data_IF_356819511014
#
_entry.id   IF_356819511014
#
_cell.length_a   1.000
_cell.length_b   1.000
_cell.length_c   1.000
_cell.angle_alpha   90.00
_cell.angle_beta   90.00
_cell.angle_gamma   90.00
#
_symmetry.space_group_name_H-M   'P 1'
#
loop_
_entity.id
_entity.type
_entity.pdbx_description
1 polymer ?
#
# COMPACT_ATOMS: atom_id res chain seq x y z
N UNK A 1 -6.17 10.27 16.51
CA UNK A 1 -6.53 10.25 14.52
C UNK A 1 -5.45 9.34 14.40
N UNK A 2 -5.68 8.43 13.62
CA UNK A 2 -4.85 7.92 12.89
C UNK A 2 -3.95 9.24 11.28
N UNK A 3 -2.78 9.53 11.47
CA UNK A 3 -2.36 10.05 10.34
C UNK A 3 -2.87 8.84 9.09
N UNK A 4 -3.73 9.88 7.96
CA UNK A 4 -3.40 9.22 6.71
C UNK A 4 -2.84 10.14 5.52
N UNK A 5 -2.43 9.15 4.90
CA UNK A 5 -1.39 9.82 3.80
C UNK A 5 -2.24 9.41 2.36
N UNK A 6 -1.56 10.22 0.94
CA UNK A 6 -1.89 10.38 -0.27
C UNK A 6 -0.76 9.66 -0.89
N UNK A 7 -1.09 8.21 -2.13
CA UNK A 7 -0.32 7.89 -2.59
C UNK A 7 -0.39 7.59 -3.93
N UNK A 8 1.42 8.15 -4.36
CA UNK A 8 1.39 8.07 -6.26
C UNK A 8 0.39 6.98 -6.38
N UNK A 9 0.01 6.74 -8.05
CA UNK A 9 -0.85 5.81 -8.51
C UNK A 9 0.62 4.33 -8.66
N UNK A 10 1.73 4.05 -8.69
CA UNK A 10 2.35 2.96 -8.67
C UNK A 10 2.29 2.65 -7.30
N UNK A 11 2.28 3.85 -6.12
CA UNK A 11 2.30 2.76 -4.70
C UNK A 11 0.53 2.81 -4.16
N UNK A 12 -0.05 3.14 -5.11
CA UNK A 12 -0.98 3.08 -4.44
C UNK A 12 -1.81 1.42 -5.21
N UNK A 13 -1.26 1.35 -6.37
CA UNK A 13 -1.35 -0.06 -6.49
C UNK A 13 -0.70 -1.41 -5.86
N UNK A 14 0.61 -0.70 -5.56
CA UNK A 14 1.07 -2.00 -4.65
C UNK A 14 0.89 -1.71 -3.53
N UNK A 15 -0.10 -0.60 -2.80
CA UNK A 15 -0.90 -0.67 -1.95
C UNK A 15 -2.19 -1.56 -1.79
N UNK A 16 -2.79 -1.45 -2.63
CA UNK A 16 -3.90 -2.57 -3.17
C UNK A 16 -3.27 -4.03 -3.29
N UNK A 17 -2.23 -4.34 -3.74
CA UNK A 17 -1.75 -5.55 -3.72
C UNK A 17 -1.31 -6.17 -2.68
N UNK A 18 -0.46 -5.31 -1.96
CA UNK A 18 0.00 -5.83 -0.73
C UNK A 18 -1.27 -6.31 0.37
N UNK A 19 -2.83 -5.46 -0.26
CA UNK A 19 -4.02 -6.00 0.85
C UNK A 19 -4.73 -7.35 0.35
N UNK A 20 -4.27 -7.73 -0.86
CA UNK A 20 -4.69 -8.89 -1.17
C UNK A 20 -3.45 -10.25 -0.86
N UNK A 21 -2.02 -9.76 -0.41
CA UNK A 21 -1.28 -10.44 -0.55
C UNK A 21 -0.91 -10.64 1.39
N UNK A 22 -1.30 -11.23 1.75
CA UNK A 22 -1.13 -11.20 3.57
C UNK A 22 0.47 -11.43 3.94
N UNK A 23 1.08 -11.76 2.91
CA UNK A 23 2.57 -12.12 3.34
C UNK A 23 3.32 -11.39 1.59
N UNK A 24 4.53 -10.29 2.51
CA UNK A 24 5.02 -9.79 1.13
C UNK A 24 4.75 -7.98 0.75
N UNK A 25 5.66 -7.61 0.25
CA UNK A 25 5.55 -6.10 -0.25
C UNK A 25 5.52 -6.06 -1.56
N UNK A 26 4.78 -5.61 -2.11
CA UNK A 26 4.07 -5.45 -3.35
C UNK A 26 5.15 -4.27 -4.02
N UNK A 27 5.70 -3.41 -3.18
CA UNK A 27 6.37 -2.55 -3.68
C UNK A 27 7.26 -2.52 -4.33
N UNK A 28 8.53 -3.99 -4.42
CA UNK A 28 9.63 -4.24 -5.37
C UNK A 28 8.94 -5.33 -6.69
N UNK A 29 7.81 -5.10 -6.53
CA UNK A 29 7.18 -5.84 -7.64
C UNK A 29 6.90 -5.21 -9.00
N UNK A 30 7.95 -4.28 -9.41
CA UNK A 30 7.74 -2.95 -10.61
C UNK A 30 7.00 -3.94 -11.92
N UNK A 31 7.19 -4.93 -12.36
CA UNK A 31 6.67 -5.80 -13.35
C UNK A 31 5.02 -6.19 -13.06
N UNK A 32 4.94 -6.37 -11.62
CA UNK A 32 3.50 -6.44 -11.24
C UNK A 32 2.64 -5.23 -10.50
N UNK A 33 3.37 -4.34 -10.36
CA UNK A 33 2.40 -2.84 -10.38
C UNK A 33 2.38 -2.54 -11.83
N UNK A 34 3.52 -2.34 -12.58
CA UNK A 34 3.24 -1.54 -14.18
C UNK A 34 2.12 -2.85 -15.23
N UNK A 35 2.00 -3.95 -14.77
CA UNK A 35 0.73 -4.42 -15.34
C UNK A 35 -0.84 -4.60 -14.48
N UNK A 36 -0.34 -3.96 -13.71
CA UNK A 36 -2.03 -3.30 -12.69
C UNK A 36 -1.92 -1.45 -13.24
N UNK A 37 -1.17 -0.92 -13.70
CA UNK A 37 -1.26 0.55 -13.56
C UNK A 37 -2.72 1.12 -14.42
N UNK A 38 -3.08 0.83 -15.23
CA UNK A 38 -4.16 0.70 -15.81
C UNK A 38 -5.50 0.81 -14.98
N UNK A 39 -5.58 -0.22 -14.02
CA UNK A 39 -6.62 -0.15 -13.03
C UNK A 39 -7.09 1.36 -12.65
N UNK A 40 -6.15 2.11 -12.14
CA UNK A 40 -6.05 3.19 -11.80
C UNK A 40 -7.28 3.95 -11.38
N UNK A 41 -7.66 3.96 -12.52
CA UNK A 41 -9.11 4.90 -12.58
C UNK A 41 -10.51 3.76 -12.42
N UNK A 42 -10.28 2.86 -12.44
CA UNK A 42 -11.44 2.05 -12.02
C UNK A 42 -11.28 1.82 -11.08
N UNK A 43 -10.22 1.34 -9.74
CA UNK A 43 -10.27 1.24 -8.60
C UNK A 43 -10.34 2.68 -7.43
N UNK A 44 -10.07 3.86 -8.43
CA UNK A 44 -9.72 4.94 -7.61
C UNK A 44 -11.68 5.73 -7.52
N UNK A 45 -12.49 4.99 -8.18
CA UNK A 45 -13.66 5.17 -7.99
C UNK A 45 -14.62 4.51 -7.20
N UNK A 46 -13.92 3.27 -6.54
CA UNK A 46 -14.29 2.55 -5.78
C UNK A 46 -15.02 3.20 -4.74
N UNK A 47 -15.99 3.30 -4.31
CA UNK A 47 -16.56 4.18 -2.88
C UNK A 47 -17.79 2.85 -2.37
N UNK A 48 -17.65 3.20 -0.72
CA UNK A 48 -19.14 3.55 0.12
C UNK A 48 -20.48 3.04 -0.82
N UNK A 49 -20.14 4.14 -1.61
CA UNK A 49 -21.83 3.91 -2.39
C UNK A 49 -22.03 3.19 -3.63
N UNK A 50 -20.69 2.43 -3.74
CA UNK A 50 -20.86 1.98 -5.35
C UNK A 50 -20.39 0.25 -5.27
N UNK A 51 -19.47 0.19 -3.55
CA UNK A 51 -18.86 -1.36 -3.57
C UNK A 51 -20.00 -2.33 -3.49
N UNK A 52 -21.24 -2.72 -3.17
CA UNK A 52 -22.00 -4.02 -3.53
C UNK A 52 -22.35 -3.69 -4.56
N UNK A 53 -21.89 -2.98 -5.45
CA UNK A 53 -22.31 -3.05 -7.14
C UNK A 53 -21.00 -4.58 -7.93
N UNK A 54 -19.42 -4.12 -7.04
CA UNK A 54 -18.24 -4.73 -7.60
C UNK A 54 -18.86 -6.38 -6.66
N UNK A 55 -19.53 -6.25 -6.18
CA UNK A 55 -20.24 -7.89 -5.13
C UNK A 55 -20.58 -8.71 -5.06
N UNK A 56 -21.27 -8.04 -6.57
CA UNK A 56 -22.86 -8.59 -7.59
C UNK A 56 -22.38 -9.10 -8.55
N UNK A 57 -22.52 -10.28 -9.08
CA UNK A 57 -22.22 -10.98 -10.37
C UNK A 57 -23.35 -10.19 -11.31
N UNK A 58 -23.09 -10.30 -12.60
CA UNK A 58 -23.57 -9.09 -14.01
C UNK A 58 -24.03 -7.73 -13.76
N UNK A 59 -23.65 -7.15 -12.85
CA UNK A 59 -23.32 -5.67 -12.95
C UNK A 59 -22.21 -5.27 -13.93
N UNK A 60 -22.77 -4.18 -14.19
CA UNK A 60 -22.13 -3.12 -15.32
C UNK A 60 -20.50 -2.65 -14.53
N UNK A 61 -20.69 -2.66 -13.32
CA UNK A 61 -19.14 -2.60 -12.59
C UNK A 61 -18.35 -3.74 -12.59
N UNK A 62 -18.75 -4.67 -12.35
CA UNK A 62 -18.27 -5.87 -12.06
C UNK A 62 -17.65 -6.30 -13.47
N UNK A 63 -18.86 -6.12 -13.98
CA UNK A 63 -18.03 -6.22 -15.55
C UNK A 63 -16.95 -5.59 -16.35
N UNK A 64 -17.24 -4.44 -15.90
CA UNK A 64 -15.48 -3.05 -16.52
C UNK A 64 -14.68 -3.75 -15.66
N UNK A 65 -14.85 -4.34 -14.61
CA UNK A 65 -13.61 -4.35 -13.76
C UNK A 65 -12.71 -5.60 -14.10
N UNK A 66 -13.48 -6.97 -14.42
CA UNK A 66 -13.90 -7.94 -15.07
C UNK A 66 -12.93 -7.80 -16.54
N UNK A 67 -13.72 -7.17 -17.45
CA UNK A 67 -12.98 -6.91 -18.63
C UNK A 67 -11.54 -6.43 -18.63
N UNK A 68 -11.16 -5.59 -17.74
CA UNK A 68 -9.68 -5.05 -17.54
C UNK A 68 -8.85 -6.24 -16.67
N UNK A 69 -9.49 -6.86 -15.45
CA UNK A 69 -8.76 -7.79 -14.88
C UNK A 69 -9.78 -9.13 -14.92
N UNK A 70 -9.54 -10.36 -16.43
CA UNK A 70 -10.32 -11.20 -16.42
C UNK A 70 -9.52 -12.41 -15.81
N UNK A 71 -9.70 -12.15 -14.34
CA UNK A 71 -9.81 -13.41 -12.92
C UNK A 71 -10.64 -13.57 -12.62
N UNK A 72 -10.35 -14.97 -11.33
CA UNK A 72 -12.04 -14.95 -10.76
C UNK A 72 -12.64 -13.56 -10.30
N UNK A 73 -13.96 -14.33 -10.43
CA UNK A 73 -15.01 -13.07 -9.73
C UNK A 73 -14.67 -12.30 -8.01
N UNK A 74 -14.25 -13.87 -7.09
CA UNK A 74 -13.69 -13.43 -5.89
C UNK A 74 -12.32 -12.73 -6.04
N UNK A 75 -11.36 -12.50 -6.84
CA UNK A 75 -10.22 -11.82 -6.87
C UNK A 75 -10.36 -10.41 -6.82
N UNK A 76 -11.68 -10.35 -7.82
CA UNK A 76 -12.36 -8.97 -8.78
C UNK A 76 -13.02 -8.45 -7.41
N UNK A 77 -13.21 -9.11 -6.63
CA UNK A 77 -13.97 -8.73 -5.22
C UNK A 77 -13.14 -8.08 -4.18
N UNK A 78 -12.11 -9.02 -3.91
CA UNK A 78 -10.70 -8.49 -2.83
C UNK A 78 -10.10 -7.38 -3.50
N UNK A 79 -9.65 -7.43 -4.98
CA UNK A 79 -9.45 -5.98 -5.29
C UNK A 79 -9.64 -4.63 -4.90
N UNK A 80 -11.63 -4.93 -5.37
CA UNK A 80 -12.19 -3.43 -5.13
C UNK A 80 -12.18 -3.45 -3.46
N UNK A 81 -12.47 -3.91 -2.79
CA UNK A 81 -12.97 -4.41 -0.97
C UNK A 81 -10.91 -3.45 -1.11
N UNK A 82 -9.67 -4.38 -1.44
CA UNK A 82 -8.75 -3.27 -1.32
C UNK A 82 -8.47 -1.96 -1.23
N UNK A 83 -9.37 -1.24 -2.69
CA UNK A 83 -9.31 0.03 -3.26
C UNK A 83 -9.87 0.87 -2.36
N UNK A 84 -11.32 0.33 -2.23
CA UNK A 84 -12.10 1.25 -1.06
C UNK A 84 -11.78 1.24 0.26
N UNK A 85 -10.60 0.16 0.75
CA UNK A 85 -9.73 0.87 1.94
C UNK A 85 -8.30 2.09 1.61
N UNK A 86 -8.22 1.81 0.12
CA UNK A 86 -6.75 2.50 -0.19
C UNK A 86 -7.17 3.93 -0.52
N UNK A 87 -8.69 3.88 -0.72
CA UNK A 87 -9.29 5.17 -1.42
C UNK A 87 -9.46 5.99 -0.47
N UNK A 88 -10.05 5.71 0.93
CA UNK A 88 -9.81 6.51 2.20
C UNK A 88 -8.52 7.16 2.67
N UNK A 89 -7.53 6.56 2.08
CA UNK A 89 -5.99 7.05 2.40
C UNK A 89 -5.99 6.34 3.26
N UNK A 90 -4.36 5.91 3.45
CA UNK A 90 -3.74 5.09 3.42
C UNK A 90 -2.90 5.24 5.46
N UNK A 91 -2.99 4.31 6.67
CA UNK A 91 -1.99 4.18 7.91
C UNK A 91 -0.76 4.18 7.58
N UNK A 92 0.06 4.59 8.67
CA UNK A 92 1.23 3.94 9.01
C UNK A 92 1.08 2.55 9.17
N UNK A 93 0.09 1.94 9.42
CA UNK A 93 0.49 0.43 9.56
C UNK A 93 0.46 -0.06 7.69
N UNK A 94 -0.54 0.87 7.14
CA UNK A 94 -0.26 0.29 5.91
C UNK A 94 0.79 0.30 5.53
N UNK A 95 1.78 1.54 5.53
CA UNK A 95 3.13 1.71 4.89
C UNK A 95 3.92 0.59 5.46
N UNK A 96 3.70 0.30 6.58
CA UNK A 96 4.84 -0.81 7.40
C UNK A 96 4.71 -2.29 6.35
N UNK A 97 3.52 -2.66 6.61
CA UNK A 97 3.15 -3.62 5.66
C UNK A 97 3.96 -3.57 4.24
N UNK A 98 3.90 -2.53 3.53
CA UNK A 98 3.84 -2.24 2.20
C UNK A 98 5.83 -2.05 2.20
N UNK A 99 6.51 -1.87 3.82
CA UNK A 99 7.78 -1.75 4.18
C UNK A 99 8.24 -3.14 4.42
N UNK A 100 7.41 -3.98 4.47
CA UNK A 100 7.77 -5.81 5.56
C UNK A 100 8.83 -6.59 4.70
N UNK A 101 8.91 -6.10 3.50
CA UNK A 101 10.44 -7.26 2.99
C UNK A 101 11.73 -6.16 2.96
N UNK A 102 11.39 -4.89 2.79
CA UNK A 102 12.67 -4.20 3.11
C UNK A 102 13.23 -3.66 4.43
N UNK A 103 11.99 -3.64 5.07
CA UNK A 103 12.31 -3.02 6.99
C UNK A 103 11.82 -4.47 7.87
N UNK A 104 12.17 -5.31 7.29
CA UNK A 104 11.64 -6.78 8.15
C UNK A 104 12.68 -6.52 9.47
N UNK A 105 11.91 -7.32 11.13
CA UNK A 105 12.52 -6.51 12.08
C UNK A 105 14.17 -7.21 11.65
N UNK A 106 14.66 -9.02 11.41
CA UNK A 106 15.48 -8.89 11.01
C UNK A 106 17.28 -7.81 10.05
N UNK A 107 16.24 -7.17 9.80
CA UNK A 107 16.85 -5.71 9.23
C UNK A 107 16.80 -4.46 9.44
N UNK A 108 15.78 -3.85 10.27
CA UNK A 108 15.34 -2.80 11.13
C UNK A 108 15.51 -3.07 12.47
N UNK A 109 15.43 -3.86 12.93
CA UNK A 109 15.16 -4.43 14.52
C UNK A 109 14.33 -3.52 14.78
N UNK A 110 13.23 -3.44 14.12
CA UNK A 110 12.22 -2.79 14.85
C UNK A 110 10.53 -3.43 14.30
N UNK A 111 10.06 -3.62 15.46
CA UNK A 111 8.73 -4.11 15.45
C UNK A 111 7.66 -3.45 14.58
N UNK A 112 6.71 -4.03 14.01
CA UNK A 112 5.62 -3.42 13.50
C UNK A 112 4.98 -1.95 13.87
N UNK A 113 5.22 -2.33 15.10
CA UNK A 113 4.59 -0.91 15.97
C UNK A 113 5.40 0.09 16.36
N UNK A 114 6.58 -0.04 16.34
CA UNK A 114 7.85 0.60 16.44
C UNK A 114 8.15 1.73 15.11
N UNK A 115 7.73 0.62 14.46
CA UNK A 115 7.84 1.04 12.53
C UNK A 115 6.98 1.68 12.21
N UNK A 116 5.28 1.65 12.54
CA UNK A 116 4.19 2.75 12.70
C UNK A 116 4.89 4.11 13.08
N UNK A 117 5.45 3.90 14.50
CA UNK A 117 5.59 5.62 15.29
C UNK A 117 6.78 6.22 14.14
N UNK A 118 7.95 5.11 13.87
CA UNK A 118 9.05 5.78 12.64
C UNK A 118 8.06 6.44 12.14
N UNK A 119 7.11 6.23 11.02
CA UNK A 119 6.36 6.57 9.47
C UNK A 119 5.59 7.72 10.50
N UNK A 120 4.88 7.77 11.58
CA UNK A 120 4.20 8.94 11.99
C UNK A 120 5.18 9.95 12.31
N UNK A 121 6.22 9.72 12.61
CA UNK A 121 7.71 10.74 12.87
C UNK A 121 8.33 11.26 11.67
N UNK A 122 8.32 10.94 10.86
CA UNK A 122 8.65 11.25 9.40
C UNK A 122 8.00 11.79 8.23
N UNK A 123 7.15 10.93 8.20
CA UNK A 123 5.82 11.62 7.44
C UNK A 123 4.95 12.55 8.16
N UNK A 124 4.55 13.65 7.02
CA UNK A 124 3.31 14.71 7.79
C UNK A 124 1.90 14.39 7.51
N UNK A 125 1.36 14.42 8.49
CA UNK A 125 -0.07 14.09 8.19
C UNK A 125 -0.81 14.64 6.88
N UNK A 126 -1.33 14.20 6.09
CA UNK A 126 -2.11 14.51 4.59
C UNK A 126 -0.96 14.56 3.48
N UNK A 127 0.21 13.88 3.72
CA UNK A 127 1.45 13.85 2.26
C UNK A 127 1.34 13.51 1.25
N UNK A 128 1.34 13.71 0.35
CA UNK A 128 1.31 12.53 -0.79
C UNK A 128 2.62 12.20 -0.72
N UNK A 129 2.50 10.86 -0.57
CA UNK A 129 4.03 10.12 -0.85
C UNK A 129 4.03 9.52 -2.13
N UNK A 130 5.61 9.21 -2.64
CA UNK A 130 6.01 8.51 -3.87
C UNK A 130 7.08 7.56 -3.53
N UNK A 131 7.24 7.03 -4.14
CA UNK A 131 8.30 5.79 -4.11
C UNK A 131 9.58 6.27 -3.58
N UNK A 132 10.25 7.54 -4.28
CA UNK A 132 11.68 7.76 -3.60
C UNK A 132 11.35 8.42 -2.17
N UNK A 133 10.39 8.48 -1.95
CA UNK A 133 10.02 8.86 -0.29
C UNK A 133 10.32 7.63 0.53
N UNK A 134 9.46 7.14 0.26
CA UNK A 134 9.72 5.55 0.81
C UNK A 134 11.04 5.18 1.07
N UNK A 135 12.01 5.25 -0.55
CA UNK A 135 12.85 4.68 0.17
C UNK A 135 13.84 5.40 0.49
N UNK A 136 14.16 6.99 0.85
CA UNK A 136 14.73 7.48 1.83
C UNK A 136 14.55 7.58 3.31
N UNK A 137 12.88 7.44 3.17
CA UNK A 137 12.86 6.35 4.59
C UNK A 137 13.54 5.07 5.10
N UNK A 138 13.47 4.73 4.05
CA UNK A 138 14.34 3.10 3.95
C UNK A 138 15.43 3.34 4.33
N UNK A 139 16.73 3.96 3.62
CA UNK A 139 17.72 4.69 4.09
C UNK A 139 18.29 4.91 5.91
N UNK A 140 17.13 5.97 5.78
CA UNK A 140 17.10 6.52 7.51
C UNK A 140 17.28 5.66 8.53
N UNK A 141 15.93 4.86 8.18
CA UNK A 141 15.99 3.67 9.12
C UNK A 141 16.77 2.70 9.35
N UNK A 142 17.59 2.14 7.87
CA UNK A 142 18.78 0.96 8.38
C UNK A 142 20.14 1.91 8.48
N UNK A 143 20.36 3.28 8.04
CA UNK A 143 21.57 3.88 8.68
C UNK A 143 21.47 4.12 9.94
N UNK A 144 20.34 4.78 10.85
CA UNK A 144 20.05 4.66 12.09
C UNK A 144 20.15 3.96 13.08
N UNK A 145 21.04 3.06 13.13
CA UNK A 145 21.54 2.33 13.91
C UNK A 145 23.35 2.26 13.75
N UNK A 146 24.37 2.96 13.00
CA UNK A 146 25.26 2.95 12.77
C UNK A 146 26.04 4.43 13.47
N UNK A 147 24.73 4.93 14.42
CA UNK A 147 25.69 5.68 15.39
C UNK A 147 25.18 5.36 16.82
N UNK A 148 25.78 4.38 17.58
CA UNK A 148 26.76 4.32 18.58
C UNK A 148 27.91 3.31 18.40
N UNK A 149 28.71 3.91 17.85
CA UNK A 149 30.54 3.82 18.00
C UNK A 149 31.03 5.12 18.15
N UNK A 150 30.74 6.14 19.44
CA UNK A 150 31.66 7.27 19.85
C UNK A 150 31.73 7.13 21.38
N UNK A 151 32.92 6.36 21.73
CA UNK A 151 33.55 6.65 23.40
C UNK A 151 33.07 7.13 24.21
N UNK A 152 32.48 5.75 24.98
CA UNK A 152 33.61 6.52 26.73
C UNK A 152 34.27 5.40 27.42
#
# INVERSE_FOLDING_TARGET
MTSRYKLSDELYIARILTGMFYIHSALDELELIEKHIHLVEILKRVSEENIDQYKRKDTDLEKELYVNMPKSFGYNIDLAISALHANGGITSYDLANLLSSRLHYTKSELFLHELQREIELYFKHKQFIVRKDLDRFCVFILQGKKTDVTEV
#
